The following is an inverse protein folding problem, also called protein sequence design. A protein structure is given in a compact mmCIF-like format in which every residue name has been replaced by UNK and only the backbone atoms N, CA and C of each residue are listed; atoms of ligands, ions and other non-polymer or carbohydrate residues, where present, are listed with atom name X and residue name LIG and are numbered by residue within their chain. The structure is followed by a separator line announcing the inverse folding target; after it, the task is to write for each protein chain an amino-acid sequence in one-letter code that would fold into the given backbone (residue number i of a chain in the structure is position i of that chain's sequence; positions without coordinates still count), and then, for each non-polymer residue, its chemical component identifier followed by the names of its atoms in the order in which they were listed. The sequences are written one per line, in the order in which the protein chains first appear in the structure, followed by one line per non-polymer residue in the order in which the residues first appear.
data_IF_150834599128
#
_entry.id   IF_150834599128
#
_cell.length_a   1.000
_cell.length_b   1.000
_cell.length_c   1.000
_cell.angle_alpha   90.00
_cell.angle_beta   90.00
_cell.angle_gamma   90.00
#
_symmetry.space_group_name_H-M   'P 1'
#
loop_
_entity.id
_entity.type
_entity.pdbx_description
1 polymer ?
#
# COMPACT_ATOMS: atom_id res chain seq x y z
N UNK A 1 -17.70 -9.87 29.02
CA UNK A 1 -17.72 -8.99 28.31
C UNK A 1 -17.87 -7.72 29.09
N UNK A 2 -17.39 -6.55 28.78
CA UNK A 2 -17.23 -5.43 29.73
C UNK A 2 -16.18 -4.63 30.48
N UNK A 3 -15.28 -6.13 30.73
CA UNK A 3 -14.06 -6.12 31.55
C UNK A 3 -12.75 -4.94 30.83
N UNK A 4 -12.29 -4.18 30.96
CA UNK A 4 -10.99 -3.44 30.70
C UNK A 4 -9.93 -5.16 30.85
N UNK A 5 -9.37 -5.31 29.36
CA UNK A 5 -7.94 -6.37 29.72
C UNK A 5 -6.68 -5.98 29.35
N UNK A 6 -6.40 -4.52 28.97
CA UNK A 6 -5.49 -4.18 29.03
C UNK A 6 -5.61 -2.40 28.11
N UNK A 7 -4.40 -1.33 29.05
CA UNK A 7 -4.78 0.17 28.55
C UNK A 7 -4.19 0.60 27.36
N UNK A 8 -4.57 1.38 26.54
CA UNK A 8 -4.01 1.34 25.37
C UNK A 8 -2.89 2.64 25.65
N UNK A 9 -1.77 2.27 24.91
CA UNK A 9 -1.00 2.91 24.71
C UNK A 9 -0.71 4.04 23.60
N UNK A 10 -1.02 3.50 22.35
CA UNK A 10 -0.70 4.04 21.03
C UNK A 10 -1.97 3.27 20.51
N UNK A 11 -2.17 3.91 18.91
CA UNK A 11 -2.82 3.18 18.22
C UNK A 11 -2.61 3.87 16.35
N UNK A 12 -1.88 2.90 15.98
CA UNK A 12 -1.18 2.52 14.56
C UNK A 12 -2.09 2.54 13.37
N UNK A 13 -2.47 3.49 12.45
CA UNK A 13 -3.33 3.51 10.95
C UNK A 13 -2.45 2.73 10.19
N UNK A 14 -2.64 1.42 9.71
CA UNK A 14 -2.49 0.77 8.72
C UNK A 14 -2.53 1.16 7.40
N UNK A 15 -2.03 0.95 6.29
CA UNK A 15 -2.37 1.44 4.65
C UNK A 15 -1.53 3.02 4.31
N UNK A 16 -0.76 3.46 4.92
CA UNK A 16 -0.44 4.67 5.06
C UNK A 16 0.50 4.52 3.34
N UNK A 17 0.17 5.58 2.64
CA UNK A 17 1.07 6.15 1.56
C UNK A 17 2.09 7.22 1.67
N UNK A 18 3.48 6.55 1.63
CA UNK A 18 3.74 7.67 1.49
C UNK A 18 4.87 7.48 0.18
N UNK A 19 5.30 8.77 -0.45
CA UNK A 19 5.79 9.01 -1.73
C UNK A 19 6.96 10.22 -1.26
N UNK A 20 7.99 9.53 -2.59
CA UNK A 20 8.84 10.75 -2.54
C UNK A 20 8.56 11.72 -3.26
N UNK A 21 8.50 13.24 -2.57
CA UNK A 21 8.37 14.62 -3.03
C UNK A 21 8.64 15.32 -3.82
N UNK A 22 10.25 14.92 -3.86
CA UNK A 22 11.49 15.70 -5.07
C UNK A 22 10.66 14.96 -6.02
N UNK A 23 10.66 13.62 -6.45
CA UNK A 23 10.31 13.02 -7.40
C UNK A 23 8.91 13.03 -8.43
N UNK A 24 8.03 13.53 -7.73
CA UNK A 24 6.46 13.80 -7.44
C UNK A 24 6.58 14.88 -8.56
N UNK A 25 7.45 16.30 -7.83
CA UNK A 25 7.21 17.58 -8.48
C UNK A 25 7.95 17.60 -9.20
N UNK A 26 9.08 16.87 -9.95
CA UNK A 26 10.04 16.69 -11.01
C UNK A 26 9.17 15.95 -11.90
N UNK A 27 8.34 14.58 -11.74
CA UNK A 27 7.41 14.48 -13.00
C UNK A 27 6.08 15.13 -13.00
N UNK A 28 6.01 16.28 -11.95
CA UNK A 28 4.75 17.00 -11.96
C UNK A 28 3.56 15.85 -11.89
N UNK A 29 3.44 15.30 -10.74
CA UNK A 29 2.76 13.81 -10.55
C UNK A 29 1.86 15.27 -8.99
N UNK A 30 0.81 14.47 -8.92
CA UNK A 30 -0.08 15.10 -8.04
C UNK A 30 -0.08 13.76 -7.01
N UNK A 31 -0.23 13.34 -5.73
CA UNK A 31 -0.56 12.50 -4.87
C UNK A 31 -1.50 11.96 -5.06
N UNK A 32 -1.68 10.40 -5.50
CA UNK A 32 -2.58 9.82 -5.57
C UNK A 32 -3.69 9.37 -4.78
N UNK A 33 -5.21 9.63 -4.70
CA UNK A 33 -6.00 9.37 -4.28
C UNK A 33 -7.09 8.26 -4.52
N UNK A 34 -6.98 7.74 -5.53
CA UNK A 34 -7.14 6.51 -5.60
C UNK A 34 -6.32 5.36 -5.59
N UNK A 35 -7.19 3.82 -6.09
CA UNK A 35 -5.69 3.32 -6.37
C UNK A 35 -5.74 3.21 -8.30
N UNK A 36 -6.38 4.10 -8.82
CA UNK A 36 -6.37 4.22 -10.41
C UNK A 36 -5.20 4.97 -10.87
N UNK A 37 -5.58 6.14 -9.94
CA UNK A 37 -4.29 7.25 -9.59
C UNK A 37 -3.21 6.92 -9.12
N UNK A 38 -2.81 5.99 -8.08
CA UNK A 38 -1.68 5.39 -7.57
C UNK A 38 -1.18 4.60 -9.13
N UNK A 39 -1.92 3.57 -10.12
CA UNK A 39 -1.68 3.34 -10.76
C UNK A 39 -1.30 3.77 -11.99
N UNK A 40 -1.82 5.34 -12.39
CA UNK A 40 -1.05 5.89 -13.04
C UNK A 40 0.42 6.62 -12.94
N UNK A 41 0.00 7.25 -11.81
CA UNK A 41 1.90 7.71 -10.91
C UNK A 41 2.88 6.72 -11.38
N UNK A 42 2.38 5.01 -10.91
CA UNK A 42 3.22 4.20 -11.44
C UNK A 42 3.52 4.39 -12.54
N UNK A 43 2.70 3.90 -13.16
CA UNK A 43 2.98 4.31 -14.96
C UNK A 43 3.92 5.08 -15.11
N UNK A 44 3.94 6.02 -14.71
CA UNK A 44 4.33 7.19 -15.08
C UNK A 44 5.98 7.41 -14.79
N UNK A 45 6.34 7.13 -13.48
CA UNK A 45 7.42 7.14 -12.37
C UNK A 45 7.95 5.96 -13.41
N UNK A 46 7.52 4.68 -13.57
CA UNK A 46 8.12 3.32 -14.46
C UNK A 46 8.89 4.03 -15.88
N UNK A 47 7.99 4.81 -16.20
CA UNK A 47 8.18 5.06 -17.70
C UNK A 47 9.25 6.48 -17.90
N UNK A 48 9.62 7.23 -16.99
CA UNK A 48 10.23 8.22 -17.00
C UNK A 48 11.41 7.88 -16.27
N UNK A 49 11.58 7.09 -15.07
CA UNK A 49 12.73 7.29 -13.97
C UNK A 49 12.96 5.59 -14.10
N UNK A 50 13.42 4.84 -15.34
CA UNK A 50 13.82 3.01 -15.36
C UNK A 50 14.48 2.53 -13.78
N UNK A 51 14.93 3.44 -13.27
CA UNK A 51 16.07 3.00 -11.66
C UNK A 51 15.68 3.76 -10.72
N UNK A 52 14.25 3.48 -10.59
CA UNK A 52 13.63 3.88 -9.62
C UNK A 52 12.40 2.98 -9.44
N UNK A 53 12.09 2.35 -8.29
CA UNK A 53 11.22 1.45 -8.04
C UNK A 53 9.37 2.50 -8.34
N UNK A 54 8.50 1.72 -8.78
CA UNK A 54 6.93 3.05 -8.99
C UNK A 54 6.58 2.72 -6.97
N UNK A 55 6.55 1.53 -6.79
CA UNK A 55 5.82 1.00 -5.44
C UNK A 55 6.92 0.52 -4.84
N UNK A 56 7.18 0.74 -3.70
CA UNK A 56 7.94 -0.03 -2.67
C UNK A 56 7.11 -1.04 -1.63
N UNK A 57 7.36 -2.56 -1.62
CA UNK A 57 6.78 -2.95 -0.62
C UNK A 57 7.54 -3.95 -0.22
N UNK A 58 7.51 -4.32 1.09
CA UNK A 58 8.79 -5.09 1.30
C UNK A 58 8.09 -6.90 2.00
N UNK A 59 7.93 -8.01 1.29
CA UNK A 59 6.80 -8.73 1.08
C UNK A 59 7.27 -9.79 1.59
N UNK A 60 8.39 -10.05 2.20
CA UNK A 60 9.16 -11.57 2.39
C UNK A 60 8.62 -11.56 3.95
N UNK A 61 7.90 -10.92 4.69
CA UNK A 61 7.19 -11.43 5.84
C UNK A 61 5.89 -11.32 5.78
N UNK A 62 5.24 -11.09 4.35
CA UNK A 62 4.11 -11.72 3.69
C UNK A 62 2.77 -10.44 4.73
N UNK A 63 2.83 -9.98 5.55
CA UNK A 63 1.77 -9.40 6.20
C UNK A 63 1.96 -7.63 4.78
N UNK A 64 2.47 -7.05 4.80
CA UNK A 64 2.84 -5.94 4.45
C UNK A 64 2.03 -5.93 3.08
N UNK A 65 1.90 -7.56 2.47
CA UNK A 65 0.92 -7.60 1.06
C UNK A 65 -0.40 -7.17 0.86
N UNK A 66 -0.57 -7.52 2.93
CA UNK A 66 -2.51 -7.17 3.40
C UNK A 66 -2.46 -5.84 3.32
N UNK A 67 -1.89 -4.70 3.55
CA UNK A 67 -1.92 -3.55 3.83
C UNK A 67 -2.20 -2.90 2.40
N UNK A 68 -1.38 -3.53 1.07
CA UNK A 68 -1.44 -2.95 -0.11
C UNK A 68 -3.20 -3.83 -0.45
N UNK A 69 -3.50 -4.92 0.41
CA UNK A 69 -5.03 -5.65 -0.55
C UNK A 69 -5.66 -4.28 -0.38
N UNK A 70 -5.59 -4.09 1.57
CA UNK A 70 -6.78 -3.30 2.40
C UNK A 70 -7.04 -1.74 1.39
N UNK A 71 -5.96 -1.49 1.01
CA UNK A 71 -5.96 -0.27 -0.28
C UNK A 71 -6.70 -0.61 -1.12
N UNK A 72 -7.23 -1.69 -1.98
CA UNK A 72 -7.40 -2.13 -3.15
C UNK A 72 -9.05 -2.35 -2.62
N UNK A 73 -9.27 -2.88 -1.33
CA UNK A 73 -10.40 -3.33 -1.25
C UNK A 73 -11.41 -1.90 -0.55
N UNK A 74 -10.66 -1.54 0.34
CA UNK A 74 -11.29 0.10 0.42
C UNK A 74 -11.41 0.90 -1.13
N UNK A 75 -10.49 0.73 -1.94
CA UNK A 75 -10.89 1.95 -3.06
C UNK A 75 -11.80 1.13 -3.91
N UNK A 76 -12.25 -0.37 -4.20
CA UNK A 76 -13.21 -1.13 -5.21
C UNK A 76 -14.67 -1.31 -4.00
N UNK A 77 -14.40 -1.15 -2.89
CA UNK A 77 -15.96 -1.97 -1.45
C UNK A 77 -16.15 -0.70 -0.78
N UNK A 78 -15.11 0.15 -0.70
CA UNK A 78 -15.38 1.27 0.69
C UNK A 78 -15.61 0.32 1.61
N UNK A 79 -15.77 1.53 2.78
CA UNK A 79 -15.40 1.35 4.39
C UNK A 79 -16.63 0.43 4.82
N UNK A 80 -18.18 0.04 4.34
CA UNK A 80 -18.80 -0.81 4.31
C UNK A 80 -18.69 -2.46 4.07
N UNK A 81 -17.69 -2.57 2.80
CA UNK A 81 -17.32 -3.64 2.18
C UNK A 81 -16.04 -4.35 3.05
N UNK A 82 -15.12 -3.58 3.69
CA UNK A 82 -13.98 -3.45 4.19
C UNK A 82 -14.38 -4.32 5.56
N UNK A 83 -15.10 -3.02 6.31
CA UNK A 83 -15.87 -4.05 7.38
C UNK A 83 -16.60 -5.06 7.76
N UNK A 84 -17.53 -5.69 6.56
CA UNK A 84 -17.71 -6.69 6.55
C UNK A 84 -17.06 -7.89 5.78
N UNK A 85 -15.42 -7.36 5.12
CA UNK A 85 -14.58 -8.70 4.90
C UNK A 85 -14.27 -9.23 6.09
N UNK A 86 -13.85 -8.00 7.35
CA UNK A 86 -12.71 -8.40 8.28
C UNK A 86 -13.66 -8.85 9.82
N UNK A 87 -14.88 -8.67 9.41
CA UNK A 87 -15.65 -9.17 10.43
C UNK A 87 -16.29 -10.28 9.98
N UNK A 88 -16.26 -11.05 8.95
CA UNK A 88 -16.72 -12.43 8.36
C UNK A 88 -17.94 -12.17 8.03
N UNK A 89 -18.75 -11.22 7.56
CA UNK A 89 -19.61 -10.71 7.06
C UNK A 89 -19.91 -10.56 5.97
N UNK A 90 -18.85 -10.62 5.12
CA UNK A 90 -18.82 -10.96 3.37
C UNK A 90 -17.93 -11.95 3.46
N UNK A 91 -19.07 -13.35 2.25
CA UNK A 91 -19.02 -14.23 1.38
C UNK A 91 -17.68 -14.14 0.41
N UNK A 92 -16.75 -14.28 0.69
CA UNK A 92 -15.67 -13.97 -0.21
C UNK A 92 -15.24 -14.50 -1.54
N UNK A 93 -16.24 -15.99 -1.58
CA UNK A 93 -16.39 -16.43 -2.83
C UNK A 93 -17.38 -15.87 -3.81
N UNK A 94 -18.25 -14.97 -3.53
CA UNK A 94 -19.06 -14.32 -4.44
C UNK A 94 -19.43 -13.39 -4.27
N UNK A 95 -18.36 -11.79 -3.39
CA UNK A 95 -18.89 -10.87 -3.19
C UNK A 95 -17.82 -9.85 -4.49
N UNK A 96 -18.33 -9.02 -5.15
CA UNK A 96 -18.09 -8.36 -6.22
C UNK A 96 -16.68 -7.49 -5.69
N UNK A 97 -16.77 -7.04 -4.92
CA UNK A 97 -15.92 -6.07 -4.43
C UNK A 97 -14.33 -6.81 -3.94
N UNK A 98 -14.80 -7.52 -3.67
CA UNK A 98 -13.46 -8.44 -3.26
C UNK A 98 -12.87 -9.10 -4.16
N UNK A 99 -13.44 -9.21 -5.54
CA UNK A 99 -12.65 -9.72 -6.72
C UNK A 99 -12.47 -8.47 -7.96
N UNK A 100 -13.21 -7.00 -7.45
CA UNK A 100 -12.82 -6.05 -7.94
C UNK A 100 -11.10 -5.61 -6.88
N UNK A 101 -11.04 -5.89 -6.11
CA UNK A 101 -9.57 -5.69 -5.47
C UNK A 101 -8.78 -6.10 -5.85
N UNK A 102 -9.35 -7.58 -5.83
CA UNK A 102 -8.32 -8.40 -6.33
C UNK A 102 -7.48 -8.18 -7.60
N UNK A 103 -8.38 -7.76 -8.59
CA UNK A 103 -8.01 -7.43 -9.90
C UNK A 103 -7.12 -6.35 -9.97
N UNK A 104 -7.45 -4.91 -9.10
CA UNK A 104 -6.78 -3.81 -8.99
C UNK A 104 -5.54 -4.33 -8.26
N UNK A 105 -5.47 -5.08 -7.47
CA UNK A 105 -4.24 -5.48 -6.32
C UNK A 105 -3.41 -6.71 -7.88
N UNK A 106 -4.16 -6.82 -9.33
CA UNK A 106 -2.94 -7.63 -9.98
C UNK A 106 -2.48 -6.31 -11.37
N UNK A 107 -3.09 -5.90 -11.10
CA UNK A 107 -2.82 -4.51 -11.78
C UNK A 107 -1.66 -3.60 -11.43
N UNK A 108 -1.55 -3.88 -10.11
CA UNK A 108 -0.16 -3.41 -9.49
C UNK A 108 0.74 -4.00 -9.40
N UNK A 109 0.58 -5.12 -9.70
CA UNK A 109 2.10 -6.27 -9.12
C UNK A 109 2.96 -5.80 -10.39
N UNK A 110 2.85 -5.36 -11.99
CA UNK A 110 3.69 -5.00 -12.52
C UNK A 110 4.64 -4.04 -12.26
N UNK A 111 4.15 -3.02 -11.01
CA UNK A 111 4.73 -1.66 -10.37
C UNK A 111 5.76 -2.06 -9.59
N UNK A 112 5.61 -3.18 -8.79
CA UNK A 112 5.92 -3.61 -7.46
C UNK A 112 7.52 -3.38 -7.46
N UNK A 113 8.50 -3.00 -6.82
CA UNK A 113 10.01 -3.52 -6.34
C UNK A 113 10.28 -5.19 -6.77
N UNK A 114 10.95 -5.61 -7.94
CA UNK A 114 11.20 -6.70 -8.35
C UNK A 114 11.73 -7.46 -7.61
N UNK A 115 12.53 -6.88 -6.39
CA UNK A 115 12.96 -7.91 -5.24
C UNK A 115 11.98 -7.55 -4.06
N UNK A 116 10.66 -7.55 -3.85
CA UNK A 116 9.77 -7.43 -3.09
C UNK A 116 9.92 -8.34 -2.40
N UNK A 117 10.03 -9.45 -2.88
CA UNK A 117 9.68 -10.90 -1.56
C UNK A 117 11.26 -11.27 -1.19
N UNK A 118 12.03 -10.89 -1.35
CA UNK A 118 13.42 -10.89 -0.63
C UNK A 118 13.58 -9.48 0.38
N UNK A 119 12.40 -8.63 0.65
CA UNK A 119 12.75 -7.83 1.24
C UNK A 119 12.03 -7.63 2.65
N UNK A 120 12.42 -6.99 3.56
CA UNK A 120 11.53 -6.35 4.68
C UNK A 120 10.88 -5.93 4.22
N UNK A 121 10.07 -4.92 5.20
CA UNK A 121 9.16 -3.55 5.10
C UNK A 121 10.57 -2.43 5.41
N UNK A 122 11.62 -3.10 6.38
CA UNK A 122 12.46 -1.87 6.77
C UNK A 122 13.47 -2.02 6.15
N UNK A 123 13.54 -2.93 5.26
CA UNK A 123 14.89 -3.09 4.39
C UNK A 123 14.48 -1.93 3.00
N UNK A 124 13.55 -1.73 3.02
CA UNK A 124 12.79 -0.91 2.03
C UNK A 124 12.82 0.98 2.38
N UNK A 125 12.89 0.99 3.56
CA UNK A 125 12.63 2.16 4.43
C UNK A 125 13.79 3.03 3.88
N UNK A 126 14.99 2.90 4.20
CA UNK A 126 16.55 3.60 3.89
C UNK A 126 16.03 4.21 2.36
N UNK A 127 15.79 2.99 1.49
CA UNK A 127 15.62 3.61 -0.14
C UNK A 127 14.61 4.37 -0.29
N UNK A 128 13.78 4.38 0.10
CA UNK A 128 12.83 4.92 0.25
C UNK A 128 12.82 6.40 0.53
N UNK A 129 13.54 6.72 2.00
CA UNK A 129 14.27 7.89 2.40
C UNK A 129 15.28 8.25 1.54
N UNK A 130 15.60 7.39 0.87
CA UNK A 130 17.13 8.00 -0.23
C UNK A 130 16.34 8.37 -1.38
N UNK A 131 14.71 8.09 -1.47
CA UNK A 131 14.45 8.87 -2.92
C UNK A 131 14.58 7.74 -4.72
N UNK A 132 14.98 6.75 -3.81
CA UNK A 132 15.54 5.57 -4.97
C UNK A 132 13.69 4.80 -4.66
N UNK A 133 13.04 5.01 -4.65
CA UNK A 133 11.32 4.51 -4.65
C UNK A 133 10.59 5.42 -4.79
N UNK A 134 9.55 5.42 -5.39
CA UNK A 134 8.57 6.17 -6.08
C UNK A 134 7.32 6.92 -4.58
N UNK A 135 7.07 5.76 -3.94
CA UNK A 135 5.68 5.62 -3.45
C UNK A 135 5.84 4.72 -1.98
N UNK A 136 5.66 4.04 -1.12
CA UNK A 136 5.86 3.12 -0.27
C UNK A 136 3.99 2.77 0.66
N UNK A 137 3.99 1.57 0.59
CA UNK A 137 2.79 1.40 1.21
C UNK A 137 3.16 0.64 2.70
N UNK A 138 2.47 1.20 3.27
CA UNK A 138 2.91 0.87 5.31
C UNK A 138 2.29 1.45 6.02
N UNK A 139 2.20 1.21 7.27
CA UNK A 139 1.73 1.67 8.57
C UNK A 139 2.49 2.89 9.19
N UNK A 140 1.92 3.52 9.69
CA UNK A 140 2.47 4.71 9.91
C UNK A 140 3.68 4.82 10.97
N UNK A 141 4.03 3.93 11.19
CA UNK A 141 5.15 3.62 12.24
C UNK A 141 6.65 3.22 11.50
N UNK A 142 5.99 3.39 10.12
CA UNK A 142 7.69 3.39 9.40
C UNK A 142 7.86 5.21 9.29
N UNK A 143 7.32 5.98 9.54
CA UNK A 143 7.88 7.19 9.28
C UNK A 143 8.85 7.97 10.30
N UNK A 144 9.23 7.16 10.77
CA UNK A 144 10.40 7.50 12.13
C UNK A 144 11.48 6.89 11.10
N UNK A 145 11.67 6.21 9.86
CA UNK A 145 12.44 5.53 8.99
C UNK A 145 12.31 5.99 7.54
N UNK A 146 11.54 6.93 6.75
CA UNK A 146 11.31 7.88 5.91
C UNK A 146 11.27 9.39 5.72
#
# INVERSE_FOLDING_TARGET
KGSHYGIPMNAHRANWLFYNTKLFNELKLTPPTTVDEMIAAAKRIKSSKPNVAPIAIGTREKWPAVFLFDVTLLSTGGPDAYEKFYTGQLNVKTAPEVRAALQKYKELIPYLYQFHGAKTWSDIAGPMAEGQMGMMIIGDFAAGLL
#
